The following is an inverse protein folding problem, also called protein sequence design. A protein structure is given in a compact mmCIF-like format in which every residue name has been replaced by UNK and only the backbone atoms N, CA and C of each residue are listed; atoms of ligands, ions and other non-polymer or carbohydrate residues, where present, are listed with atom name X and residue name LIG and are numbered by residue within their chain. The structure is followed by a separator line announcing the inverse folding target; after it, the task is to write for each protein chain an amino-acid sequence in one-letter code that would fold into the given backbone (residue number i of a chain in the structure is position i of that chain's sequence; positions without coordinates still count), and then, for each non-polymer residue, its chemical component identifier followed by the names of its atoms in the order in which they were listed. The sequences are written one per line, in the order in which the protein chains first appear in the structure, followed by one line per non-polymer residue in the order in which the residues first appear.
data_IF_741758736552
#
_entry.id   IF_741758736552
#
_cell.length_a   1.000
_cell.length_b   1.000
_cell.length_c   1.000
_cell.angle_alpha   90.00
_cell.angle_beta   90.00
_cell.angle_gamma   90.00
#
_symmetry.space_group_name_H-M   'P 1'
#
loop_
_entity.id
_entity.type
_entity.pdbx_description
1 polymer ?
#
# COMPACT_ATOMS: atom_id res chain seq x y z
N UNK A 1 9.34 2.69 -8.20
CA UNK A 1 9.78 3.39 -8.67
C UNK A 1 10.55 4.58 -8.45
N UNK A 2 12.30 4.72 -8.52
CA UNK A 2 13.60 5.47 -8.25
C UNK A 2 12.92 6.76 -8.19
N UNK A 3 12.27 7.58 -8.82
CA UNK A 3 11.87 8.65 -8.92
C UNK A 3 10.62 9.41 -8.11
N UNK A 4 10.01 8.73 -7.36
CA UNK A 4 8.95 8.94 -6.22
C UNK A 4 9.74 8.55 -4.99
N UNK A 5 10.23 7.17 -4.65
CA UNK A 5 11.82 6.90 -3.61
C UNK A 5 12.51 8.40 -3.76
N UNK A 6 13.05 9.07 -4.60
CA UNK A 6 13.75 9.62 -4.06
C UNK A 6 13.22 11.46 -3.74
N UNK A 7 11.98 11.48 -4.46
CA UNK A 7 10.99 12.61 -4.06
C UNK A 7 10.21 12.41 -2.64
N UNK A 8 10.03 10.94 -2.03
CA UNK A 8 9.61 11.11 -0.68
C UNK A 8 10.94 11.02 0.27
N UNK A 9 11.95 10.73 0.12
CA UNK A 9 13.53 11.01 0.40
C UNK A 9 13.34 12.34 1.02
N UNK A 10 13.32 12.63 -0.40
CA UNK A 10 13.86 14.60 -0.10
C UNK A 10 12.55 15.84 0.61
N UNK A 11 11.70 14.93 0.15
CA UNK A 11 9.87 15.94 1.09
C UNK A 11 9.95 14.90 2.69
N UNK A 12 10.43 13.85 3.31
CA UNK A 12 10.17 13.52 4.11
C UNK A 12 11.43 13.45 5.43
N UNK A 13 12.34 13.26 4.56
CA UNK A 13 13.95 13.66 5.06
C UNK A 13 14.26 11.68 5.69
N UNK A 14 13.71 10.75 5.04
CA UNK A 14 13.59 9.89 5.47
C UNK A 14 14.41 8.57 4.72
N UNK A 15 15.11 7.69 5.08
CA UNK A 15 15.99 7.12 4.38
C UNK A 15 14.77 5.59 3.86
N UNK A 16 14.93 5.32 2.58
CA UNK A 16 13.84 4.81 1.64
C UNK A 16 14.62 3.82 0.81
N UNK A 17 14.12 2.53 1.13
CA UNK A 17 14.82 0.78 0.59
C UNK A 17 13.57 0.64 0.12
N UNK A 18 13.98 0.52 -1.68
CA UNK A 18 13.21 0.40 -2.62
C UNK A 18 13.22 -1.38 -2.59
N UNK A 19 11.98 -2.12 -2.84
CA UNK A 19 12.59 -3.65 -2.85
C UNK A 19 12.13 -3.84 -4.76
N UNK A 20 13.25 -4.26 -5.52
CA UNK A 20 13.45 -4.45 -6.75
C UNK A 20 12.26 -6.79 -6.20
N UNK A 21 10.65 -7.02 -5.84
CA UNK A 21 10.16 -7.91 -5.76
C UNK A 21 10.14 -8.88 -6.94
N UNK A 22 10.46 -10.30 -6.28
CA UNK A 22 10.13 -11.13 -8.03
C UNK A 22 8.84 -10.66 -8.55
N UNK A 23 8.32 -10.63 -9.63
CA UNK A 23 7.05 -10.46 -10.23
C UNK A 23 6.27 -12.11 -10.92
N UNK A 24 5.35 -11.49 -10.97
CA UNK A 24 4.45 -12.65 -11.29
C UNK A 24 4.15 -12.39 -13.30
N UNK A 25 4.22 -13.55 -14.00
CA UNK A 25 3.54 -14.53 -13.85
C UNK A 25 4.70 -15.52 -13.44
N UNK A 26 5.63 -15.35 -13.59
CA UNK A 26 7.18 -15.86 -13.49
C UNK A 26 7.77 -16.48 -12.11
N UNK A 27 7.03 -15.45 -11.43
CA UNK A 27 6.75 -15.69 -9.69
C UNK A 27 5.53 -15.61 -8.79
N UNK A 28 4.69 -16.39 -8.68
CA UNK A 28 3.57 -16.03 -8.35
C UNK A 28 3.49 -15.96 -7.05
N UNK A 29 2.46 -15.58 -5.82
CA UNK A 29 2.30 -15.86 -5.07
C UNK A 29 2.68 -16.98 -4.34
N UNK A 30 3.30 -16.98 -3.10
CA UNK A 30 3.90 -16.02 -2.14
C UNK A 30 5.04 -14.91 -2.14
N UNK A 31 5.70 -15.51 -3.83
CA UNK A 31 6.91 -14.88 -3.95
C UNK A 31 7.41 -13.39 -3.92
N UNK A 32 6.57 -12.63 -3.78
CA UNK A 32 6.52 -10.68 -3.85
C UNK A 32 6.45 -10.80 -2.47
N UNK A 33 5.63 -11.18 -1.59
CA UNK A 33 5.46 -10.92 -0.16
C UNK A 33 6.26 -11.55 0.62
N UNK A 34 6.98 -12.80 0.07
CA UNK A 34 8.14 -13.14 0.86
C UNK A 34 9.83 -12.37 0.66
N UNK A 35 9.56 -11.77 -0.33
CA UNK A 35 10.65 -10.87 -1.22
C UNK A 35 10.74 -9.49 -0.19
N UNK A 36 9.72 -8.89 -0.45
CA UNK A 36 9.31 -7.59 0.48
C UNK A 36 9.59 -7.98 2.07
N UNK A 37 9.35 -9.16 2.45
CA UNK A 37 9.19 -9.39 4.11
C UNK A 37 11.08 -9.74 4.80
N UNK A 38 11.37 -10.53 3.75
CA UNK A 38 12.81 -10.63 4.10
C UNK A 38 13.55 -9.55 4.13
N UNK A 39 13.35 -8.61 2.90
CA UNK A 39 14.13 -7.05 2.67
C UNK A 39 13.53 -5.96 4.22
N UNK A 40 12.36 -6.00 4.25
CA UNK A 40 12.47 -5.48 5.32
C UNK A 40 12.90 -6.09 6.41
N UNK A 41 12.92 -7.25 7.21
CA UNK A 41 13.66 -8.48 7.89
C UNK A 41 14.76 -7.54 7.84
N UNK A 42 15.95 -7.66 6.51
CA UNK A 42 16.73 -7.08 6.73
C UNK A 42 17.58 -5.95 7.04
N UNK A 43 16.48 -4.77 6.44
CA UNK A 43 16.42 -3.38 6.78
C UNK A 43 16.80 -2.60 8.07
N UNK A 44 15.50 -3.95 9.24
CA UNK A 44 15.51 -3.68 10.12
C UNK A 44 16.90 -4.28 11.21
N UNK A 45 17.12 -5.28 10.74
CA UNK A 45 18.65 -6.31 11.13
C UNK A 45 19.80 -4.88 10.81
N UNK A 46 20.03 -4.42 9.54
CA UNK A 46 21.08 -3.18 9.39
C UNK A 46 20.92 -2.24 10.05
N UNK A 47 19.75 -1.54 10.50
CA UNK A 47 19.05 -0.48 10.73
C UNK A 47 20.29 0.83 11.35
N UNK A 48 21.39 0.10 12.13
CA UNK A 48 22.06 0.38 12.71
C UNK A 48 23.47 1.45 12.23
N UNK A 49 23.25 0.43 11.11
CA UNK A 49 24.70 0.51 10.47
C UNK A 49 24.56 1.13 9.07
N UNK A 50 22.96 1.45 8.98
CA UNK A 50 22.29 2.58 7.68
C UNK A 50 21.61 3.96 8.50
N UNK A 51 21.96 3.77 9.94
CA UNK A 51 22.03 5.19 10.25
C UNK A 51 20.48 5.36 10.97
N UNK A 52 19.59 4.18 10.68
CA UNK A 52 17.51 4.21 10.81
C UNK A 52 17.43 4.07 12.14
N UNK A 53 16.79 4.85 12.57
CA UNK A 53 15.70 4.27 13.60
C UNK A 53 15.33 3.29 13.24
N UNK A 54 15.26 2.17 13.77
CA UNK A 54 14.54 1.16 14.00
C UNK A 54 12.87 1.23 15.09
N UNK A 55 12.54 2.36 15.73
CA UNK A 55 11.47 2.34 16.37
C UNK A 55 10.35 3.49 14.64
N UNK A 56 11.14 3.88 13.81
CA UNK A 56 10.52 4.38 13.10
C UNK A 56 10.37 4.20 11.70
N UNK A 57 10.52 2.84 11.44
CA UNK A 57 10.54 1.82 10.40
C UNK A 57 9.32 1.64 9.77
N UNK A 58 8.59 2.22 8.92
CA UNK A 58 7.09 1.89 8.19
C UNK A 58 7.71 1.73 7.09
N UNK A 59 5.92 1.30 6.49
CA UNK A 59 6.22 0.99 4.80
C UNK A 59 5.12 2.24 4.07
N UNK A 60 5.63 1.92 2.49
CA UNK A 60 4.77 2.79 1.37
C UNK A 60 4.62 1.98 0.66
N UNK A 61 4.03 2.15 -0.28
CA UNK A 61 3.84 1.35 -1.56
C UNK A 61 2.63 1.37 -2.24
N UNK A 62 2.38 1.63 -3.79
CA UNK A 62 1.39 2.37 -4.76
C UNK A 62 0.43 0.98 -5.60
N UNK A 63 -0.89 1.17 -5.82
CA UNK A 63 -1.36 0.01 -6.56
C UNK A 63 -0.86 -1.55 -6.05
N UNK A 64 -0.61 -2.13 -6.74
CA UNK A 64 -0.04 -3.48 -6.09
C UNK A 64 1.06 -3.45 -5.38
N UNK A 65 1.88 -2.49 -4.81
CA UNK A 65 2.86 -2.29 -4.12
C UNK A 65 2.12 -1.92 -2.59
N UNK A 66 1.27 -0.75 -2.83
CA UNK A 66 -0.25 -1.01 -1.97
C UNK A 66 -0.89 -2.50 -1.16
N UNK A 67 -1.06 -2.54 -1.91
CA UNK A 67 -1.46 -4.34 -2.08
C UNK A 67 -0.55 -5.00 -0.75
N UNK A 68 0.84 -5.21 -1.36
CA UNK A 68 1.77 -5.57 -0.73
C UNK A 68 2.67 -5.26 0.31
N UNK A 69 2.31 -3.89 0.81
CA UNK A 69 2.52 -2.82 1.72
C UNK A 69 1.29 -3.68 3.21
N UNK A 70 0.26 -3.42 2.84
CA UNK A 70 -0.67 -4.21 3.74
C UNK A 70 -0.25 -5.70 3.59
N UNK A 71 0.13 -6.94 2.87
CA UNK A 71 0.46 -8.03 2.90
C UNK A 71 1.61 -8.43 4.06
N UNK A 72 2.33 -7.08 3.41
CA UNK A 72 4.04 -6.76 4.66
C UNK A 72 3.62 -7.05 5.82
N UNK A 73 2.37 -5.50 6.11
CA UNK A 73 1.98 -5.22 7.47
C UNK A 73 1.46 -6.41 8.42
N UNK A 74 0.42 -7.40 8.00
CA UNK A 74 -0.11 -8.52 8.31
C UNK A 74 0.61 -9.26 8.38
N UNK A 75 1.82 -9.76 7.37
CA UNK A 75 3.06 -11.07 7.80
C UNK A 75 3.64 -10.89 8.76
N UNK A 76 4.05 -9.20 8.97
CA UNK A 76 5.13 -8.93 10.03
C UNK A 76 4.53 -8.84 11.67
N UNK A 77 2.89 -8.34 11.54
CA UNK A 77 2.40 -8.45 12.84
C UNK A 77 2.33 -10.32 13.12
N UNK A 78 1.82 -10.87 11.79
CA UNK A 78 1.81 -12.48 12.51
C UNK A 78 2.67 -13.29 13.19
N UNK A 79 3.89 -13.23 12.20
CA UNK A 79 4.74 -13.85 12.70
C UNK A 79 5.98 -13.05 13.74
N UNK A 80 5.14 -11.87 14.33
CA UNK A 80 5.82 -11.42 15.02
C UNK A 80 7.08 -10.30 15.78
N UNK A 81 7.02 -9.46 14.34
CA UNK A 81 7.99 -8.82 13.96
C UNK A 81 8.35 -9.20 12.06
N UNK A 82 8.89 -8.27 11.63
CA UNK A 82 9.29 -6.75 12.28
C UNK A 82 8.37 -5.62 12.64
N UNK A 83 8.50 -5.24 13.58
CA UNK A 83 7.82 -3.58 14.29
C UNK A 83 7.51 -2.80 13.40
N UNK A 84 6.24 -2.68 12.25
CA UNK A 84 6.17 -1.33 11.30
C UNK A 84 5.36 -0.63 12.38
N UNK A 85 6.41 0.59 12.64
CA UNK A 85 5.31 1.68 13.22
C UNK A 85 3.72 2.56 12.43
N UNK A 86 4.15 2.45 10.84
CA UNK A 86 3.19 3.23 10.22
C UNK A 86 3.35 2.58 8.76
N UNK A 87 2.10 2.60 8.41
CA UNK A 87 1.94 2.23 6.75
C UNK A 87 1.18 3.02 6.00
N UNK A 88 1.33 3.20 4.17
CA UNK A 88 1.24 4.24 3.25
C UNK A 88 0.84 3.60 2.36
N UNK A 89 -0.03 3.03 2.11
CA UNK A 89 -0.80 1.84 0.96
C UNK A 89 -1.58 3.05 0.07
N UNK A 90 -1.34 3.18 -1.01
CA UNK A 90 -1.85 4.45 -1.97
C UNK A 90 -2.26 3.41 -2.86
N UNK A 91 -3.96 4.03 -3.30
CA UNK A 91 -4.85 3.06 -4.13
C UNK A 91 -4.47 1.97 -3.80
N UNK A 92 -4.25 0.82 -3.13
CA UNK A 92 -4.26 -0.39 -2.67
C UNK A 92 -4.88 -1.31 -4.01
N UNK A 93 -4.00 -1.93 -4.51
CA UNK A 93 -4.79 -3.32 -5.10
C UNK A 93 -4.85 -4.47 -3.80
N UNK A 94 -5.95 -4.60 -3.29
CA UNK A 94 -6.36 -5.63 -2.20
C UNK A 94 -7.28 -6.63 -2.62
N UNK A 95 -8.25 -6.57 -3.51
CA UNK A 95 -9.32 -7.97 -3.60
C UNK A 95 -8.99 -8.42 -4.52
N UNK A 96 -8.62 -9.56 -4.97
CA UNK A 96 -8.88 -10.45 -5.77
C UNK A 96 -9.91 -10.51 -6.83
N UNK A 97 -11.11 -10.76 -6.05
CA UNK A 97 -12.82 -11.25 -6.74
C UNK A 97 -13.36 -10.19 -7.63
N UNK A 98 -12.54 -8.58 -7.47
CA UNK A 98 -13.14 -7.62 -8.33
C UNK A 98 -14.79 -7.46 -8.03
N UNK A 99 -15.15 -7.47 -7.43
CA UNK A 99 -16.50 -7.77 -7.50
C UNK A 99 -17.56 -6.60 -6.74
N UNK A 100 -16.46 -5.40 -6.19
CA UNK A 100 -17.21 -4.17 -5.54
C UNK A 100 -18.02 -3.16 -6.77
N UNK A 101 -18.58 -2.00 -6.61
CA UNK A 101 -19.27 -1.61 -7.34
C UNK A 101 -18.85 -0.53 -8.25
N UNK A 102 -17.44 -0.43 -7.78
CA UNK A 102 -16.33 0.39 -8.35
C UNK A 102 -15.61 -0.27 -9.79
N UNK A 103 -15.21 -1.85 -9.44
CA UNK A 103 -14.63 -2.33 -9.76
C UNK A 103 -15.33 -2.70 -10.95
N UNK A 104 -16.71 -2.68 -11.08
CA UNK A 104 -17.38 -2.84 -12.07
C UNK A 104 -17.90 -1.65 -13.20
N UNK A 105 -17.69 -0.87 -12.37
CA UNK A 105 -17.86 0.45 -13.21
C UNK A 105 -16.78 1.09 -14.23
N UNK A 106 -15.50 0.58 -13.64
CA UNK A 106 -14.54 0.69 -14.67
C UNK A 106 -13.50 0.09 -15.53
N UNK A 107 -14.67 -0.65 -16.50
CA UNK A 107 -14.56 -1.83 -17.48
C UNK A 107 -14.19 -1.02 -18.88
N UNK A 108 -12.98 -1.62 -19.33
CA UNK A 108 -12.55 -1.65 -20.76
C UNK A 108 -12.01 0.52 -20.83
N UNK A 109 -11.54 1.09 -19.56
CA UNK A 109 -11.33 2.21 -19.84
C UNK A 109 -10.02 2.76 -18.83
N UNK A 110 -9.43 3.94 -19.01
CA UNK A 110 -8.50 4.47 -18.04
C UNK A 110 -6.91 3.52 -18.59
N UNK A 111 -6.37 3.99 -17.52
CA UNK A 111 -5.05 3.61 -16.43
C UNK A 111 -4.73 1.86 -16.42
N UNK A 112 -6.09 1.97 -15.91
CA UNK A 112 -6.08 0.53 -15.32
C UNK A 112 -7.36 0.13 -15.01
N UNK A 113 -7.93 -0.98 -15.57
CA UNK A 113 -9.50 -1.55 -15.58
C UNK A 113 -9.68 -3.07 -15.01
N UNK A 114 -10.86 -3.32 -14.95
CA UNK A 114 -11.27 -4.68 -14.14
C UNK A 114 -10.52 -5.72 -14.78
N UNK A 115 -10.78 -5.56 -16.77
CA UNK A 115 -10.16 -6.59 -17.26
C UNK A 115 -9.05 -7.01 -17.08
N UNK A 116 -7.92 -6.03 -17.11
CA UNK A 116 -6.51 -6.34 -16.50
C UNK A 116 -6.02 -6.70 -15.14
N UNK A 117 -6.92 -6.06 -14.35
CA UNK A 117 -6.91 -6.32 -13.13
C UNK A 117 -7.73 -8.20 -12.78
N UNK A 118 -8.26 -8.55 -13.34
CA UNK A 118 -8.70 -10.09 -13.03
C UNK A 118 -6.91 -10.97 -13.61
N UNK A 119 -6.68 -10.34 -15.01
CA UNK A 119 -5.76 -11.22 -15.43
C UNK A 119 -4.46 -10.75 -14.51
N UNK A 120 -4.47 -9.84 -14.02
CA UNK A 120 -2.95 -10.01 -13.41
C UNK A 120 -3.50 -10.13 -11.68
N UNK A 121 -4.58 -10.45 -11.78
CA UNK A 121 -4.92 -11.44 -10.29
C UNK A 121 -4.61 -13.05 -10.41
N UNK A 122 -5.27 -13.63 -11.71
CA UNK A 122 -4.66 -14.93 -12.51
C UNK A 122 -2.74 -14.95 -12.31
N UNK A 123 -2.42 -14.30 -12.92
CA UNK A 123 -1.01 -13.89 -12.61
C UNK A 123 -0.18 -14.35 -11.71
N UNK A 124 -0.67 -13.59 -10.58
CA UNK A 124 -0.28 -13.18 -9.35
C UNK A 124 -0.50 -14.39 -8.36
N UNK A 125 -1.32 -15.08 -7.93
CA UNK A 125 -1.71 -16.09 -8.05
C UNK A 125 -1.17 -17.26 -8.22
N UNK A 126 -1.40 -17.30 -9.72
CA UNK A 126 -0.97 -18.46 -10.39
C UNK A 126 -1.64 -19.66 -9.64
N UNK A 127 -2.77 -20.11 -9.81
CA UNK A 127 -3.88 -20.99 -9.60
C UNK A 127 -3.49 -21.51 -7.90
N UNK A 128 -2.67 -20.50 -7.42
CA UNK A 128 -3.01 -20.49 -5.56
C UNK A 128 -3.79 -19.94 -5.21
N UNK A 129 -4.67 -20.86 -4.13
CA UNK A 129 -5.52 -20.08 -3.22
C UNK A 129 -5.55 -18.85 -3.02
N UNK A 130 -5.94 -17.57 -3.29
CA UNK A 130 -5.70 -16.66 -1.83
C UNK A 130 -5.90 -16.65 -0.46
N UNK A 131 -5.60 -16.08 0.26
CA UNK A 131 -5.13 -15.58 1.54
C UNK A 131 -4.95 -14.60 1.73
N UNK A 132 -4.92 -14.25 3.04
CA UNK A 132 -4.87 -13.09 3.37
C UNK A 132 -3.56 -12.05 3.20
N UNK A 133 -2.30 -12.89 3.03
CA UNK A 133 -1.33 -12.32 2.88
C UNK A 133 -0.75 -11.86 1.21
N UNK A 134 -1.77 -12.64 0.40
CA UNK A 134 -1.69 -12.54 -1.27
C UNK A 134 -3.11 -11.55 -1.20
N UNK A 135 -4.27 -11.21 -1.11
CA UNK A 135 -5.34 -10.71 -1.15
C UNK A 135 -6.07 -10.04 0.20
N UNK A 136 -5.50 -9.13 0.51
CA UNK A 136 -5.50 -8.39 2.41
C UNK A 136 -6.97 -8.43 2.67
N UNK A 137 -7.81 -7.73 1.33
CA UNK A 137 -8.91 -7.80 1.91
C UNK A 137 -9.77 -8.92 2.75
N UNK A 138 -9.11 -10.10 2.37
CA UNK A 138 -9.67 -11.46 3.22
C UNK A 138 -9.27 -11.55 4.32
N UNK A 139 -8.37 -10.71 5.18
CA UNK A 139 -7.91 -10.74 6.09
C UNK A 139 -9.26 -10.23 7.48
N UNK A 140 -9.69 -11.87 8.05
CA UNK A 140 -10.46 -11.39 9.33
C UNK A 140 -10.33 -10.49 10.24
N UNK A 141 -8.93 -10.39 10.90
CA UNK A 141 -8.31 -9.29 12.03
C UNK A 141 -7.61 -8.69 11.49
N UNK A 142 -7.59 -7.76 11.46
CA UNK A 142 -6.95 -6.34 11.41
C UNK A 142 -6.53 -5.44 12.52
N UNK A 143 -6.53 -5.99 13.75
CA UNK A 143 -5.92 -5.69 14.93
C UNK A 143 -4.99 -5.26 15.24
N UNK A 144 -4.20 -4.62 15.36
CA UNK A 144 -2.49 -4.71 15.57
C UNK A 144 -1.92 -4.11 14.44
N UNK A 145 -2.14 -3.94 13.33
CA UNK A 145 -1.80 -2.96 12.71
C UNK A 145 -1.72 -1.11 12.67
N UNK A 146 -0.11 -1.52 12.07
CA UNK A 146 0.48 0.49 12.44
C UNK A 146 -0.55 0.99 11.92
N UNK A 147 -0.96 2.14 12.41
CA UNK A 147 -1.10 3.68 12.09
C UNK A 147 -1.04 3.91 10.20
N UNK A 148 -1.95 4.55 9.80
CA UNK A 148 -2.44 4.35 7.92
C UNK A 148 -2.55 5.15 7.42
N UNK A 149 -1.95 5.53 6.16
CA UNK A 149 -2.51 6.82 5.94
C UNK A 149 -2.93 5.83 4.44
N UNK A 150 -3.91 6.41 4.05
CA UNK A 150 -4.44 5.62 2.38
C UNK A 150 -5.22 6.83 1.41
N UNK A 151 -5.09 7.12 0.30
CA UNK A 151 -6.01 7.61 -0.49
C UNK A 151 -5.79 7.02 -1.64
N UNK A 152 -7.29 7.32 -2.31
CA UNK A 152 -7.84 6.90 -3.66
C UNK A 152 -8.22 7.68 -4.77
N UNK A 153 -8.66 7.50 -5.67
CA UNK A 153 -9.15 8.42 -7.09
C UNK A 153 -11.10 7.94 -6.59
N UNK A 154 -11.71 8.69 -6.52
CA UNK A 154 -12.90 8.74 -6.93
C UNK A 154 -13.31 8.15 -8.40
N UNK A 155 -12.44 7.85 -9.40
CA UNK A 155 -12.43 7.23 -10.63
C UNK A 155 -11.90 5.91 -10.49
N UNK A 156 -11.48 5.62 -9.34
CA UNK A 156 -10.91 4.77 -9.47
C UNK A 156 -11.35 3.15 -9.19
N UNK A 157 -10.78 1.85 -9.82
CA UNK A 157 -11.79 0.85 -9.85
C UNK A 157 -11.40 0.22 -8.70
N UNK A 158 -10.04 0.44 -7.59
CA UNK A 158 -10.02 0.24 -6.34
C UNK A 158 -10.33 0.76 -5.23
N UNK A 159 -11.51 2.06 -5.67
CA UNK A 159 -12.15 2.78 -4.27
C UNK A 159 -12.96 2.03 -3.08
N UNK A 160 -13.57 1.31 -3.99
CA UNK A 160 -14.58 0.87 -2.72
C UNK A 160 -13.77 -0.74 -2.19
N UNK A 161 -13.23 -0.99 -2.47
CA UNK A 161 -12.18 -1.99 -1.61
C UNK A 161 -11.84 -1.14 -0.48
N UNK A 162 -10.61 0.01 -0.71
CA UNK A 162 -10.21 1.15 -0.39
C UNK A 162 -10.87 1.14 0.95
N UNK A 163 -12.27 1.86 0.50
CA UNK A 163 -13.21 2.50 1.38
C UNK A 163 -13.71 1.35 2.58
N UNK A 164 -14.19 0.44 1.88
CA UNK A 164 -14.33 -0.82 3.50
C UNK A 164 -13.44 -1.19 3.85
N UNK A 165 -11.91 -1.53 3.13
CA UNK A 165 -10.73 -1.72 4.25
C UNK A 165 -10.37 -0.71 5.20
N UNK A 166 -10.26 0.50 4.37
CA UNK A 166 -10.28 1.89 5.84
C UNK A 166 -11.03 1.69 6.73
N UNK A 167 -12.63 1.60 6.38
CA UNK A 167 -13.28 1.27 7.65
C UNK A 167 -13.14 0.26 8.28
N UNK A 168 -13.40 -0.99 8.04
CA UNK A 168 -12.52 -2.24 8.93
C UNK A 168 -11.08 -2.27 9.90
N UNK A 169 -10.31 -1.09 9.66
CA UNK A 169 -9.07 -0.93 10.35
C UNK A 169 -9.24 0.25 11.17
N UNK A 170 -10.18 0.63 11.22
CA UNK A 170 -10.95 2.02 12.31
C UNK A 170 -11.82 1.16 13.33
N UNK A 171 -12.72 0.18 12.66
CA UNK A 171 -13.26 -0.86 13.38
C UNK A 171 -12.37 -1.99 14.19
N UNK A 172 -11.36 -2.13 14.04
CA UNK A 172 -10.30 -2.56 14.23
C UNK A 172 -9.19 -1.77 15.57
N UNK A 173 -9.95 -0.60 15.53
CA UNK A 173 -9.17 0.42 16.60
C UNK A 173 -7.59 1.29 16.31
N UNK A 174 -7.75 0.43 14.37
CA UNK A 174 -6.49 0.92 13.81
C UNK A 174 -6.58 2.49 13.27
N UNK A 175 -5.82 3.38 13.91
CA UNK A 175 -6.00 5.15 13.40
C UNK A 175 -5.69 4.85 11.64
N UNK A 176 -6.42 5.33 11.26
CA UNK A 176 -6.59 5.65 10.17
C UNK A 176 -6.45 7.24 9.51
N UNK A 177 -5.90 7.89 8.39
CA UNK A 177 -6.33 8.85 7.61
C UNK A 177 -6.68 8.42 6.28
N UNK A 178 -7.61 8.57 5.60
CA UNK A 178 -8.22 8.06 4.51
C UNK A 178 -8.77 9.59 3.44
N UNK A 179 -8.64 9.41 2.47
CA UNK A 179 -8.73 10.11 1.48
C UNK A 179 -9.44 9.92 0.08
N UNK A 180 -10.40 10.21 -0.30
CA UNK A 180 -11.34 10.23 -1.99
C UNK A 180 -10.96 11.29 -2.51
N UNK A 181 -10.23 11.49 -3.77
CA UNK A 181 -10.04 12.15 -4.48
C UNK A 181 -10.85 12.54 -5.74
N UNK A 182 -11.91 13.56 -5.63
CA UNK A 182 -12.99 13.69 -6.89
C UNK A 182 -12.19 14.25 -7.84
N UNK A 183 -12.45 13.07 -9.00
CA UNK A 183 -12.11 13.37 -10.35
C UNK A 183 -11.10 12.63 -10.33
N UNK A 184 -10.43 11.79 -9.32
CA UNK A 184 -8.78 11.26 -10.03
C UNK A 184 -9.18 9.82 -10.45
N UNK A 185 -8.52 9.31 -11.12
CA UNK A 185 -8.28 7.97 -12.12
C UNK A 185 -7.22 7.08 -10.91
N UNK A 186 -7.12 6.06 -11.90
CA UNK A 186 -6.10 5.22 -10.75
C UNK A 186 -4.53 5.91 -11.07
N UNK A 187 -3.60 6.44 -10.30
CA UNK A 187 -2.38 7.01 -10.64
C UNK A 187 -2.85 7.94 -11.15
N UNK A 188 -3.45 9.13 -11.03
CA UNK A 188 -3.80 10.35 -12.30
C UNK A 188 -2.61 11.25 -12.00
N UNK A 189 -2.09 11.15 -10.90
CA UNK A 189 -1.29 11.89 -9.81
C UNK A 189 0.09 12.21 -10.92
N UNK A 190 0.31 10.77 -11.25
CA UNK A 190 1.54 9.80 -11.82
C UNK A 190 1.27 10.44 -13.55
N UNK A 191 0.27 10.53 -14.32
CA UNK A 191 0.24 10.14 -15.68
C UNK A 191 -0.17 12.06 -16.00
N UNK A 192 -0.70 12.16 -14.96
CA UNK A 192 -1.19 13.72 -15.17
C UNK A 192 -0.51 15.12 -14.09
N UNK A 193 0.66 14.35 -14.21
CA UNK A 193 1.59 15.14 -12.84
C UNK A 193 1.81 16.91 -12.82
N UNK A 194 0.92 17.51 -13.74
CA UNK A 194 1.29 19.16 -14.09
C UNK A 194 -0.48 19.61 -13.62
N UNK A 195 -1.60 18.94 -13.44
CA UNK A 195 -2.64 18.97 -13.44
C UNK A 195 -2.55 19.17 -11.90
N UNK A 196 -3.17 20.21 -11.38
CA UNK A 196 -4.29 20.92 -10.14
C UNK A 196 -3.88 20.35 -9.48
N UNK A 197 -4.86 19.04 -9.78
CA UNK A 197 -5.53 18.44 -8.76
C UNK A 197 -4.29 17.22 -8.03
N UNK A 198 -3.21 16.74 -9.17
CA UNK A 198 -2.77 16.00 -8.74
C UNK A 198 -1.14 16.36 -8.06
N UNK A 199 -0.83 17.85 -8.24
CA UNK A 199 -0.24 18.45 -7.11
C UNK A 199 -0.92 18.97 -5.92
N UNK A 200 -2.50 19.11 -5.81
CA UNK A 200 -2.99 19.05 -4.64
C UNK A 200 -2.72 17.42 -3.72
N UNK A 201 -2.91 16.44 -4.50
CA UNK A 201 -2.94 15.33 -4.15
C UNK A 201 -1.90 15.02 -3.40
N UNK A 202 -0.58 15.20 -3.93
CA UNK A 202 0.66 14.91 -3.99
C UNK A 202 1.02 15.92 -2.65
N UNK A 203 0.53 17.35 -2.27
CA UNK A 203 0.84 17.94 -1.21
C UNK A 203 0.40 17.35 -0.14
N UNK A 204 -1.14 17.36 -0.02
CA UNK A 204 -2.03 16.31 0.86
C UNK A 204 -1.44 15.21 1.15
N UNK A 205 -0.97 14.09 0.55
CA UNK A 205 -0.65 12.59 0.73
C UNK A 205 1.02 13.11 1.36
N UNK A 206 1.73 13.80 1.12
CA UNK A 206 3.25 14.17 2.14
C UNK A 206 2.66 14.72 3.38
N UNK A 207 2.06 15.44 3.67
CA UNK A 207 1.77 16.01 4.73
C UNK A 207 0.25 14.55 5.35
N UNK A 208 -0.12 14.16 5.16
CA UNK A 208 -1.18 13.01 5.48
C UNK A 208 -0.23 11.90 6.25
N UNK A 209 0.99 11.23 5.28
CA UNK A 209 2.11 10.73 6.11
C UNK A 209 2.76 11.38 7.53
N UNK A 210 3.41 12.78 7.00
CA UNK A 210 3.94 13.41 7.96
C UNK A 210 2.80 12.96 9.08
N UNK A 211 1.84 13.51 9.08
CA UNK A 211 1.02 13.33 10.31
C UNK A 211 0.80 12.14 11.12
N UNK A 212 0.96 11.13 10.20
CA UNK A 212 1.22 9.35 10.80
C UNK A 212 1.92 8.76 11.43
N UNK A 213 3.59 9.53 10.53
CA UNK A 213 4.54 9.37 10.86
C UNK A 213 4.75 10.32 12.61
N UNK A 214 4.63 11.52 12.57
CA UNK A 214 4.43 12.14 13.78
C UNK A 214 3.15 11.31 15.00
N UNK A 215 2.73 10.88 14.75
CA UNK A 215 1.75 10.04 15.52
C UNK A 215 2.26 8.96 16.47
N UNK A 216 3.32 8.04 14.87
CA UNK A 216 3.62 7.08 15.67
C UNK A 216 5.12 7.36 16.50
N UNK A 217 5.82 8.67 16.50
CA UNK A 217 6.78 8.99 17.34
C UNK A 217 6.11 9.08 18.69
N UNK A 218 5.11 9.60 18.61
CA UNK A 218 4.42 9.93 19.81
C UNK A 218 3.93 8.93 20.96
N UNK A 219 4.33 7.48 20.00
CA UNK A 219 3.66 6.38 20.63
C UNK A 219 4.40 5.09 21.28
N UNK A 220 5.51 5.81 20.92
CA UNK A 220 7.11 5.25 21.22
C UNK A 220 7.60 5.70 22.51
#
# INVERSE_FOLDING_TARGET
DHATAQMMCDALGATIASVDYRKAPENPSPAATEDVYAATQWFFDNADELGVDKNMIGVYGQSAGGGLAISLALKARDAGGPDLKFMAPIYPMIDHRNETHSSKLVDDVGIWDRAGSIEAWDWYLGGNQADQHSSPALANDLSNLPPTYMDVGEMDMFRDEDLQFAQRLLEADVRVEFHIWPGAYHASEIFAADAELSKTIWSNRLAGITRVIDYAKRMN
#
